data_IF_915927633572
#
_entry.id   IF_915927633572
#
_cell.length_a   1.000
_cell.length_b   1.000
_cell.length_c   1.000
_cell.angle_alpha   90.00
_cell.angle_beta   90.00
_cell.angle_gamma   90.00
#
_symmetry.space_group_name_H-M   'P 1'
#
loop_
_entity.id
_entity.type
_entity.pdbx_description
1 polymer ?
#
# COMPACT_ATOMS: atom_id res chain seq x y z
N UNK A 1 -13.71 -42.68 23.21
CA UNK A 1 -12.45 -43.05 22.59
C UNK A 1 -11.85 -41.66 24.06
N UNK A 2 -10.88 -42.89 24.75
CA UNK A 2 -9.78 -41.61 25.38
C UNK A 2 -8.59 -41.48 24.57
N UNK A 3 -7.33 -40.71 24.92
CA UNK A 3 -6.29 -41.18 25.06
C UNK A 3 -5.09 -39.90 24.01
N UNK A 4 -5.38 -38.74 25.56
CA UNK A 4 -3.87 -38.04 25.56
C UNK A 4 -3.35 -36.84 24.79
N UNK A 5 -2.75 -35.68 25.21
CA UNK A 5 -2.34 -35.00 25.87
C UNK A 5 -0.75 -34.83 24.71
N UNK A 6 -0.26 -33.57 24.72
CA UNK A 6 1.03 -33.25 24.32
C UNK A 6 1.53 -31.85 24.86
N UNK A 7 1.40 -31.38 26.15
CA UNK A 7 3.05 -30.38 26.63
C UNK A 7 3.09 -29.28 26.35
N UNK A 8 2.88 -28.44 27.50
CA UNK A 8 3.49 -27.16 27.62
C UNK A 8 5.09 -26.83 27.00
N UNK A 9 5.44 -25.49 26.70
CA UNK A 9 6.57 -24.85 26.82
C UNK A 9 6.48 -23.46 27.11
N UNK A 10 6.86 -22.87 28.62
CA UNK A 10 7.44 -21.58 28.98
C UNK A 10 8.12 -20.80 28.38
N UNK A 11 8.10 -19.64 28.11
CA UNK A 11 9.19 -18.66 27.45
C UNK A 11 9.15 -17.19 27.60
N UNK A 12 9.23 -16.73 28.87
CA UNK A 12 9.41 -14.98 29.38
C UNK A 12 10.51 -14.64 28.16
N UNK A 13 10.17 -13.71 27.91
CA UNK A 13 11.21 -12.83 27.26
C UNK A 13 11.05 -11.33 26.72
N UNK A 14 11.02 -10.66 28.16
CA UNK A 14 10.90 -9.11 28.07
C UNK A 14 12.34 -8.75 28.09
N UNK A 15 12.48 -7.86 26.52
CA UNK A 15 13.56 -7.33 25.95
C UNK A 15 13.43 -5.64 26.10
N UNK A 16 14.19 -4.99 26.51
CA UNK A 16 14.05 -3.15 26.47
C UNK A 16 13.95 -3.15 25.16
N UNK A 17 12.67 -1.91 24.69
CA UNK A 17 12.90 -1.27 23.77
C UNK A 17 13.53 0.34 24.16
N UNK A 18 14.48 0.71 23.59
CA UNK A 18 15.38 2.12 23.40
C UNK A 18 14.57 3.07 22.70
N UNK A 19 13.91 4.05 23.09
CA UNK A 19 13.67 4.97 22.56
C UNK A 19 13.95 6.11 23.06
N UNK A 20 14.81 7.24 22.73
CA UNK A 20 14.89 8.55 22.86
C UNK A 20 13.98 9.70 21.95
N UNK A 21 13.58 10.26 22.67
CA UNK A 21 12.51 11.33 22.20
C UNK A 21 13.32 12.62 22.20
N UNK A 22 13.92 13.35 21.00
CA UNK A 22 14.12 14.10 20.67
C UNK A 22 12.90 15.01 19.82
N UNK A 23 12.43 16.17 20.63
CA UNK A 23 11.27 16.85 20.34
C UNK A 23 12.22 18.50 20.21
N UNK A 24 12.31 18.61 18.35
CA UNK A 24 13.16 20.22 17.90
C UNK A 24 12.02 20.53 16.94
N UNK A 25 11.17 21.34 18.21
CA UNK A 25 9.96 22.20 17.46
C UNK A 25 10.45 23.26 16.31
N UNK A 26 9.48 23.27 15.63
CA UNK A 26 9.60 24.23 14.57
C UNK A 26 9.29 26.26 15.02
N UNK A 27 10.14 26.80 14.88
CA UNK A 27 9.73 28.12 15.12
C UNK A 27 10.02 28.79 13.83
N UNK A 28 9.02 29.37 13.18
CA UNK A 28 9.06 30.29 12.14
C UNK A 28 9.88 31.63 11.74
N UNK A 29 10.35 32.29 10.78
CA UNK A 29 10.79 33.40 10.13
C UNK A 29 10.29 34.41 10.93
N UNK A 30 11.52 35.18 11.01
CA UNK A 30 10.39 36.90 10.47
C UNK A 30 11.98 37.53 10.88
N UNK A 31 12.78 37.68 10.36
CA UNK A 31 14.10 39.03 10.40
C UNK A 31 14.39 39.83 9.08
N UNK A 32 13.90 41.17 9.43
CA UNK A 32 13.95 42.14 8.06
C UNK A 32 14.97 42.36 7.57
N UNK A 33 15.10 42.52 6.41
CA UNK A 33 16.10 43.24 5.34
C UNK A 33 16.49 44.38 5.89
N UNK A 34 17.29 45.11 6.07
CA UNK A 34 18.35 46.14 5.65
C UNK A 34 19.34 46.07 4.76
N UNK A 35 18.93 46.74 3.04
CA UNK A 35 20.79 47.42 1.98
C UNK A 35 20.86 48.40 2.87
N UNK A 36 22.67 48.69 3.07
CA UNK A 36 22.46 49.05 1.84
C UNK A 36 24.47 49.10 1.73
N UNK A 37 24.76 49.11 0.54
CA UNK A 37 26.06 49.28 -0.26
C UNK A 37 27.43 49.44 0.98
N UNK A 38 28.16 48.08 -0.25
CA UNK A 38 29.73 48.68 0.14
C UNK A 38 30.71 48.45 -1.44
N UNK A 39 30.66 49.22 -2.29
CA UNK A 39 31.70 49.35 -3.75
C UNK A 39 33.17 48.37 -2.87
N UNK A 40 33.58 47.73 -3.68
CA UNK A 40 35.00 47.63 -3.91
C UNK A 40 35.67 46.62 -5.43
N UNK A 41 36.34 47.55 -6.20
CA UNK A 41 37.67 46.64 -6.34
C UNK A 41 37.49 45.54 -7.68
N UNK A 42 38.03 45.56 -8.46
CA UNK A 42 38.46 44.40 -9.64
C UNK A 42 39.56 44.02 -9.26
N UNK A 43 39.69 42.64 -9.39
CA UNK A 43 40.69 41.95 -9.82
C UNK A 43 40.09 41.33 -11.31
N UNK A 44 41.32 41.65 -12.12
CA UNK A 44 41.41 41.17 -13.85
C UNK A 44 42.18 39.44 -13.14
N UNK A 45 41.27 38.52 -12.91
CA UNK A 45 41.50 37.12 -13.25
C UNK A 45 41.25 37.07 -14.80
N UNK A 46 42.63 36.82 -15.16
CA UNK A 46 43.12 36.71 -16.93
C UNK A 46 42.83 35.12 -16.86
N UNK A 47 41.91 34.63 -16.21
CA UNK A 47 41.38 32.74 -17.21
C UNK A 47 41.86 32.93 -18.72
N UNK A 48 42.82 32.16 -18.96
CA UNK A 48 43.13 31.49 -20.57
C UNK A 48 42.17 30.70 -20.14
N UNK A 49 41.18 31.12 -21.08
CA UNK A 49 40.51 30.12 -22.10
C UNK A 49 41.17 29.02 -22.76
N UNK A 50 41.06 28.18 -22.63
CA UNK A 50 41.30 27.36 -23.72
C UNK A 50 40.63 27.68 -25.35
N UNK A 51 41.35 27.87 -25.93
CA UNK A 51 40.73 28.32 -27.53
C UNK A 51 40.19 27.08 -28.00
N UNK A 52 38.58 27.12 -27.54
CA UNK A 52 37.66 26.17 -28.07
C UNK A 52 37.38 26.60 -29.46
N UNK A 53 38.09 26.49 -30.60
CA UNK A 53 38.09 26.53 -32.24
C UNK A 53 36.95 25.68 -32.47
N UNK A 54 36.67 24.67 -32.07
CA UNK A 54 36.20 23.29 -32.46
C UNK A 54 34.59 23.37 -32.89
N UNK A 55 34.05 24.25 -32.19
CA UNK A 55 32.53 24.48 -32.54
C UNK A 55 31.41 24.14 -34.10
N UNK A 56 32.35 24.60 -35.27
CA UNK A 56 31.95 24.80 -36.51
C UNK A 56 32.30 23.18 -37.01
N UNK A 57 33.93 22.87 -36.84
CA UNK A 57 34.17 21.92 -37.77
C UNK A 57 33.43 20.39 -36.59
N UNK A 58 33.22 20.42 -35.82
CA UNK A 58 32.46 19.40 -34.91
C UNK A 58 30.75 19.52 -35.65
N UNK A 59 30.63 20.49 -35.97
CA UNK A 59 29.13 20.42 -36.49
C UNK A 59 29.04 19.84 -37.76
N UNK A 60 29.97 20.28 -38.40
CA UNK A 60 30.36 20.13 -40.22
C UNK A 60 30.55 18.30 -40.19
N UNK A 61 31.55 17.52 -39.51
CA UNK A 61 31.35 16.56 -39.55
C UNK A 61 30.23 15.71 -38.41
N UNK A 62 29.33 15.93 -37.75
CA UNK A 62 28.07 15.98 -37.67
C UNK A 62 27.03 15.55 -38.67
N UNK A 63 26.82 16.44 -39.58
CA UNK A 63 26.20 16.34 -40.65
C UNK A 63 26.83 15.49 -41.95
N UNK A 64 28.46 15.64 -42.02
CA UNK A 64 29.28 14.20 -42.59
C UNK A 64 28.49 13.27 -42.45
N UNK A 65 28.89 12.89 -41.25
CA UNK A 65 28.33 11.34 -40.70
C UNK A 65 27.03 10.94 -40.92
N UNK A 66 26.22 11.72 -40.83
CA UNK A 66 24.44 11.84 -41.32
C UNK A 66 24.16 11.42 -42.36
N UNK A 67 25.06 12.37 -43.50
CA UNK A 67 25.04 11.94 -45.09
C UNK A 67 25.56 10.61 -45.26
N UNK A 68 26.91 9.89 -44.41
CA UNK A 68 27.47 8.82 -44.90
C UNK A 68 26.58 7.67 -44.38
N UNK A 69 25.77 8.18 -43.48
CA UNK A 69 24.64 7.03 -43.17
C UNK A 69 23.55 6.90 -43.80
N UNK A 70 22.87 7.90 -44.45
CA UNK A 70 21.74 7.90 -45.19
C UNK A 70 22.52 7.52 -46.87
N UNK A 71 23.49 7.90 -46.72
CA UNK A 71 24.20 6.68 -48.16
C UNK A 71 24.85 5.17 -48.22
N UNK A 72 24.84 4.78 -47.12
CA UNK A 72 25.49 3.34 -46.27
C UNK A 72 26.93 3.22 -46.81
N UNK A 73 27.51 4.89 -46.59
CA UNK A 73 29.38 4.90 -47.12
C UNK A 73 29.60 4.54 -45.89
N UNK A 74 29.35 4.15 -44.68
CA UNK A 74 30.04 4.08 -43.61
C UNK A 74 29.06 2.33 -43.14
N UNK A 75 30.09 1.51 -42.60
CA UNK A 75 30.07 0.31 -41.86
C UNK A 75 29.89 0.44 -40.04
N UNK A 76 29.03 0.20 -39.69
CA UNK A 76 29.08 0.20 -38.20
C UNK A 76 30.03 -1.14 -37.84
N UNK A 77 30.92 -0.67 -37.31
CA UNK A 77 31.52 -1.52 -36.07
C UNK A 77 31.36 -1.77 -34.88
N UNK A 78 30.79 -1.64 -33.89
CA UNK A 78 30.19 -1.39 -33.05
C UNK A 78 29.07 0.30 -32.09
N UNK A 79 28.42 -0.81 -31.43
CA UNK A 79 27.71 0.38 -30.69
C UNK A 79 26.94 0.53 -29.24
N UNK A 80 27.31 0.70 -28.36
CA UNK A 80 27.09 0.55 -27.03
C UNK A 80 25.74 1.58 -26.69
N UNK A 81 24.55 1.04 -26.14
CA UNK A 81 23.87 1.82 -25.82
C UNK A 81 23.86 1.95 -23.81
N UNK A 82 23.68 2.94 -23.40
CA UNK A 82 23.17 3.56 -21.90
C UNK A 82 22.03 4.22 -21.67
N UNK A 83 21.14 3.81 -21.28
CA UNK A 83 19.61 4.20 -21.32
C UNK A 83 19.27 4.87 -22.31
N UNK A 84 19.31 6.41 -22.63
CA UNK A 84 19.20 6.74 -24.29
C UNK A 84 20.14 7.45 -24.55
N UNK A 85 21.44 7.34 -24.01
CA UNK A 85 22.86 7.88 -24.31
C UNK A 85 23.51 6.70 -25.03
N UNK A 86 24.63 7.04 -26.01
CA UNK A 86 24.98 5.84 -26.94
C UNK A 86 26.29 6.08 -27.49
N UNK A 87 27.27 5.41 -28.01
CA UNK A 87 28.30 5.61 -28.38
C UNK A 87 28.70 4.69 -29.92
N UNK A 88 28.97 5.01 -30.86
CA UNK A 88 29.08 4.45 -32.14
C UNK A 88 30.62 4.41 -32.51
N UNK A 89 31.30 3.65 -33.27
CA UNK A 89 32.32 3.44 -33.85
C UNK A 89 31.85 3.01 -35.50
N UNK A 90 32.39 3.74 -36.26
CA UNK A 90 32.18 3.33 -37.90
C UNK A 90 32.76 3.72 -38.49
N UNK A 91 33.23 3.00 -39.39
CA UNK A 91 34.22 2.95 -40.36
C UNK A 91 33.74 3.10 -42.07
N UNK A 92 34.93 4.05 -42.60
CA UNK A 92 34.20 4.08 -43.97
C UNK A 92 35.42 3.91 -44.93
N UNK A 93 35.61 2.68 -45.59
CA UNK A 93 36.27 1.79 -45.81
C UNK A 93 37.16 2.65 -46.96
N UNK A 94 36.11 3.39 -48.26
CA UNK A 94 36.97 3.92 -49.55
C UNK A 94 38.21 4.78 -48.57
N UNK A 95 37.85 5.28 -47.50
CA UNK A 95 39.50 6.41 -46.89
C UNK A 95 39.66 5.98 -45.99
N UNK A 96 39.65 4.36 -45.65
CA UNK A 96 40.43 3.95 -43.84
C UNK A 96 39.54 4.86 -42.99
N UNK A 97 38.68 5.92 -42.94
CA UNK A 97 38.13 6.66 -42.13
C UNK A 97 37.35 6.16 -40.26
N UNK A 98 37.93 6.40 -39.74
CA UNK A 98 36.72 5.90 -38.40
C UNK A 98 36.03 7.19 -37.91
N UNK A 99 35.32 6.88 -37.75
CA UNK A 99 33.81 8.33 -37.59
C UNK A 99 33.67 7.46 -36.38
N UNK A 100 33.78 7.98 -35.23
CA UNK A 100 33.43 7.68 -33.28
C UNK A 100 32.05 9.14 -33.02
N UNK A 101 31.05 7.98 -32.63
CA UNK A 101 29.70 9.05 -32.58
C UNK A 101 29.69 8.89 -31.06
N UNK A 102 29.11 10.01 -30.17
CA UNK A 102 28.83 10.03 -29.28
C UNK A 102 27.24 10.46 -29.49
N UNK A 103 26.09 10.24 -28.89
CA UNK A 103 24.40 10.66 -29.61
C UNK A 103 23.91 10.48 -28.09
N UNK A 104 22.26 10.90 -28.22
CA UNK A 104 21.28 10.65 -27.18
C UNK A 104 20.05 10.54 -28.11
N UNK A 105 19.19 9.66 -27.99
CA UNK A 105 18.23 9.35 -28.93
C UNK A 105 18.42 9.00 -30.18
N UNK A 106 19.73 8.84 -30.91
CA UNK A 106 19.77 8.87 -32.22
C UNK A 106 20.28 10.26 -32.86
N UNK A 107 20.17 11.70 -31.80
CA UNK A 107 20.82 12.60 -32.22
C UNK A 107 22.61 12.62 -32.02
N UNK A 108 23.33 12.66 -32.96
CA UNK A 108 25.13 12.94 -32.89
C UNK A 108 24.41 14.24 -32.32
N UNK A 109 25.07 14.39 -30.91
CA UNK A 109 25.73 15.66 -30.40
C UNK A 109 27.37 16.09 -30.33
N UNK A 110 28.20 15.14 -30.50
CA UNK A 110 29.92 14.80 -30.79
C UNK A 110 29.91 13.75 -31.89
N UNK A 111 31.21 14.47 -33.01
CA UNK A 111 32.07 12.97 -33.62
C UNK A 111 33.25 13.38 -33.97
N UNK A 112 33.73 12.38 -33.56
CA UNK A 112 35.60 12.49 -34.08
C UNK A 112 35.67 11.38 -35.46
N UNK A 113 36.31 11.94 -36.47
CA UNK A 113 37.32 11.54 -37.45
C UNK A 113 38.74 10.87 -37.46
N UNK A 114 38.89 10.06 -37.89
CA UNK A 114 40.29 10.21 -37.54
C UNK A 114 40.72 8.49 -38.89
N UNK A 115 41.70 8.74 -38.59
CA UNK A 115 42.10 7.69 -39.63
C UNK A 115 43.18 6.39 -38.86
N UNK A 116 43.84 6.67 -37.72
CA UNK A 116 43.81 5.73 -36.57
C UNK A 116 42.77 5.12 -36.25
N UNK A 117 43.28 3.42 -35.97
CA UNK A 117 42.38 2.70 -35.59
C UNK A 117 42.73 2.50 -34.17
N UNK A 118 43.34 2.81 -33.46
CA UNK A 118 44.10 3.10 -32.03
C UNK A 118 43.37 3.69 -31.46
N UNK A 119 43.25 5.17 -32.17
CA UNK A 119 42.65 6.55 -31.67
C UNK A 119 41.22 6.57 -31.73
N UNK A 120 40.70 5.82 -32.72
CA UNK A 120 39.10 5.30 -32.87
C UNK A 120 38.81 4.73 -31.70
N UNK A 121 39.77 3.81 -31.55
CA UNK A 121 39.40 3.10 -30.20
C UNK A 121 39.27 3.64 -28.85
N UNK A 122 40.13 3.85 -28.61
CA UNK A 122 40.49 5.17 -27.77
C UNK A 122 39.39 5.98 -27.07
N UNK A 123 39.07 6.68 -28.56
CA UNK A 123 37.79 7.99 -28.68
C UNK A 123 36.90 6.80 -28.22
N UNK A 124 36.25 6.03 -29.02
CA UNK A 124 35.24 5.10 -28.46
C UNK A 124 35.04 4.72 -26.87
N UNK A 125 36.09 4.24 -26.43
CA UNK A 125 35.88 3.93 -24.83
C UNK A 125 35.82 4.97 -23.93
N UNK A 126 36.36 5.82 -24.69
CA UNK A 126 36.06 7.22 -23.72
C UNK A 126 34.64 7.92 -23.51
N UNK A 127 34.31 7.76 -24.76
CA UNK A 127 32.85 8.05 -25.39
C UNK A 127 31.36 6.85 -24.51
N UNK A 128 32.14 5.63 -24.48
CA UNK A 128 31.15 4.61 -23.94
C UNK A 128 31.47 5.03 -21.99
N UNK A 129 32.81 5.39 -21.47
CA UNK A 129 32.20 5.79 -20.38
C UNK A 129 31.58 6.77 -19.50
N UNK A 130 31.75 8.02 -21.22
CA UNK A 130 31.17 9.35 -20.87
C UNK A 130 29.58 8.94 -20.94
N UNK A 131 28.70 7.90 -21.70
CA UNK A 131 27.49 7.52 -21.67
C UNK A 131 27.12 6.90 -20.14
N UNK A 132 28.22 6.33 -19.82
CA UNK A 132 27.63 5.60 -18.85
C UNK A 132 27.44 6.47 -17.45
N UNK A 133 28.25 7.69 -17.20
CA UNK A 133 28.19 8.85 -16.59
C UNK A 133 26.38 9.75 -16.64
N UNK A 134 26.41 9.71 -17.95
CA UNK A 134 24.85 10.76 -17.99
C UNK A 134 24.13 9.84 -18.31
N UNK A 135 23.87 8.52 -18.35
CA UNK A 135 22.82 7.79 -18.53
C UNK A 135 22.50 7.76 -16.70
N UNK A 136 23.20 7.62 -15.89
CA UNK A 136 22.95 7.26 -14.22
C UNK A 136 21.87 8.01 -14.29
N UNK A 137 22.09 9.07 -13.87
CA UNK A 137 20.57 10.18 -13.36
C UNK A 137 19.37 9.33 -13.91
N UNK A 138 19.55 9.61 -15.36
CA UNK A 138 18.33 8.56 -16.16
C UNK A 138 17.42 7.68 -15.61
N UNK A 139 18.62 6.69 -15.66
CA UNK A 139 18.46 5.33 -15.23
C UNK A 139 17.70 4.91 -14.02
N UNK A 140 18.42 6.44 -12.64
CA UNK A 140 18.56 5.95 -11.48
C UNK A 140 16.77 6.92 -11.14
N UNK A 141 16.59 7.95 -12.06
CA UNK A 141 14.75 8.35 -12.27
C UNK A 141 14.27 7.56 -12.45
N UNK A 142 13.81 6.63 -13.67
CA UNK A 142 13.52 5.14 -13.78
C UNK A 142 12.58 4.56 -13.08
N UNK A 143 14.38 3.88 -12.32
CA UNK A 143 14.20 3.40 -10.97
C UNK A 143 13.12 3.99 -9.86
N UNK A 144 13.57 4.99 -9.56
CA UNK A 144 12.99 5.56 -8.19
C UNK A 144 11.15 5.55 -8.70
N UNK A 145 10.59 5.86 -10.13
CA UNK A 145 9.36 6.41 -10.81
C UNK A 145 8.61 5.15 -10.58
N UNK A 146 9.62 3.99 -10.99
CA UNK A 146 8.73 2.74 -10.76
C UNK A 146 8.85 2.03 -8.78
N UNK A 147 9.81 2.61 -8.66
CA UNK A 147 9.53 2.47 -6.88
C UNK A 147 8.64 3.09 -6.49
N UNK A 148 8.56 4.19 -6.76
CA UNK A 148 7.15 5.20 -6.17
C UNK A 148 5.97 4.61 -6.60
N UNK A 149 5.78 3.94 -7.52
CA UNK A 149 4.71 3.58 -8.48
C UNK A 149 3.86 2.77 -7.25
N UNK A 150 4.83 1.77 -7.23
CA UNK A 150 4.87 0.37 -6.88
C UNK A 150 4.43 0.50 -4.95
N UNK A 151 5.24 1.49 -4.69
CA UNK A 151 4.98 1.87 -3.05
C UNK A 151 3.12 2.26 -3.07
N UNK A 152 3.02 3.46 -4.23
CA UNK A 152 1.93 3.90 -4.23
C UNK A 152 0.28 3.02 -4.07
N UNK A 153 0.89 2.06 -5.51
CA UNK A 153 -0.24 0.73 -4.91
C UNK A 153 -0.12 -0.16 -3.51
N UNK A 154 1.04 -0.20 -3.35
CA UNK A 154 0.52 -1.21 -2.06
C UNK A 154 0.10 0.23 -0.74
N UNK A 155 0.11 1.22 -0.63
CA UNK A 155 -0.58 2.41 -0.02
C UNK A 155 -2.04 2.14 -0.38
N UNK A 156 -2.73 1.76 -1.21
CA UNK A 156 -3.76 2.04 -1.84
C UNK A 156 -4.67 0.85 -1.53
N UNK A 157 -3.70 -0.25 -1.50
CA UNK A 157 -3.95 -1.90 -0.76
C UNK A 157 -4.34 -1.61 0.35
N UNK A 158 -3.36 -1.44 1.10
CA UNK A 158 -3.96 -0.92 2.56
C UNK A 158 -4.47 0.04 3.13
N UNK A 159 -5.07 1.03 2.19
CA UNK A 159 -5.98 1.68 2.55
C UNK A 159 -7.27 1.33 2.33
N UNK A 160 -8.08 0.35 1.47
CA UNK A 160 -8.57 -0.45 1.11
C UNK A 160 -9.37 -0.98 2.16
N UNK A 161 -8.07 -2.19 2.17
CA UNK A 161 -7.97 -2.94 3.91
C UNK A 161 -8.29 -2.72 5.18
N UNK A 162 -7.96 -1.48 5.13
CA UNK A 162 -8.17 -0.48 6.58
C UNK A 162 -9.90 -0.11 6.49
N UNK A 163 -10.17 0.27 5.38
CA UNK A 163 -11.73 0.87 5.27
C UNK A 163 -12.58 -0.37 5.00
N UNK A 164 -12.32 -1.40 4.85
CA UNK A 164 -12.98 -2.71 4.34
C UNK A 164 -12.89 -3.27 6.22
N UNK A 165 -12.22 -3.25 7.04
CA UNK A 165 -12.01 -3.70 8.98
C UNK A 165 -13.12 -2.46 9.73
N UNK A 166 -12.36 -1.56 9.45
CA UNK A 166 -13.51 -0.38 9.82
C UNK A 166 -15.09 -0.37 9.71
N UNK A 167 -15.47 -1.23 8.42
CA UNK A 167 -16.73 -0.73 7.78
C UNK A 167 -17.43 -2.39 8.71
N UNK A 168 -16.71 -3.49 8.76
CA UNK A 168 -16.78 -4.80 9.46
C UNK A 168 -16.75 -4.34 10.61
N UNK A 169 -15.87 -3.63 11.41
CA UNK A 169 -15.99 -3.13 13.32
C UNK A 169 -17.16 -2.45 13.08
N UNK A 170 -17.80 -1.85 12.28
CA UNK A 170 -19.03 -0.86 12.63
C UNK A 170 -20.69 -1.92 12.22
N UNK A 171 -20.25 -2.55 11.24
CA UNK A 171 -21.42 -3.90 11.79
C UNK A 171 -21.00 -4.34 12.69
N UNK A 172 -20.42 -5.02 12.97
CA UNK A 172 -20.14 -6.27 13.54
C UNK A 172 -21.03 -5.29 15.03
N UNK A 173 -20.48 -4.19 15.59
CA UNK A 173 -21.63 -3.20 16.63
C UNK A 173 -23.04 -3.41 16.33
N UNK A 174 -23.09 -3.12 15.30
CA UNK A 174 -24.52 -2.83 15.50
C UNK A 174 -25.24 -3.99 15.38
N UNK A 175 -24.67 -5.30 14.83
CA UNK A 175 -25.08 -6.73 14.93
C UNK A 175 -25.28 -7.20 16.92
N UNK A 176 -23.98 -6.54 17.01
CA UNK A 176 -24.21 -7.10 18.63
C UNK A 176 -25.75 -6.19 19.67
N UNK A 177 -25.63 -4.93 19.14
CA UNK A 177 -26.46 -4.09 19.87
C UNK A 177 -28.45 -4.68 19.40
N UNK A 178 -27.63 -5.39 17.62
CA UNK A 178 -29.39 -5.70 18.15
C UNK A 178 -29.53 -6.96 18.30
N UNK A 179 -28.84 -7.87 18.61
CA UNK A 179 -28.90 -9.05 19.48
C UNK A 179 -29.02 -8.92 20.52
N UNK A 180 -28.29 -7.79 21.99
CA UNK A 180 -28.72 -7.68 22.84
C UNK A 180 -30.47 -6.82 23.17
N UNK A 181 -30.61 -6.25 22.05
CA UNK A 181 -32.25 -5.67 22.17
C UNK A 181 -33.15 -7.01 22.06
N UNK A 182 -32.72 -7.66 21.43
CA UNK A 182 -33.90 -9.24 20.87
C UNK A 182 -33.40 -9.82 22.37
N UNK A 183 -32.67 -10.07 22.71
CA UNK A 183 -32.28 -10.95 24.10
C UNK A 183 -33.22 -10.44 24.97
N UNK A 184 -33.19 -9.06 25.18
CA UNK A 184 -34.12 -8.23 26.27
C UNK A 184 -35.74 -8.61 25.98
N UNK A 185 -36.06 -8.16 25.01
CA UNK A 185 -37.49 -8.72 24.16
C UNK A 185 -37.84 -9.65 24.84
N UNK A 186 -36.93 -10.87 23.95
CA UNK A 186 -37.00 -11.90 24.53
C UNK A 186 -37.11 -12.60 26.00
N UNK A 187 -36.95 -11.64 26.76
CA UNK A 187 -36.42 -12.31 27.89
C UNK A 187 -38.19 -11.32 28.67
N UNK A 188 -38.33 -10.44 28.34
CA UNK A 188 -39.38 -9.53 28.55
C UNK A 188 -40.76 -10.80 28.62
N UNK A 189 -40.80 -11.08 27.19
CA UNK A 189 -41.99 -11.90 26.69
C UNK A 189 -42.20 -13.27 27.74
N UNK A 190 -40.70 -13.74 27.48
CA UNK A 190 -40.91 -15.16 28.72
C UNK A 190 -41.32 -14.70 30.20
N UNK A 191 -41.15 -13.97 30.26
CA UNK A 191 -41.52 -13.24 32.01
C UNK A 191 -43.28 -12.83 31.72
N UNK A 192 -43.17 -12.78 30.53
CA UNK A 192 -45.05 -12.28 30.61
C UNK A 192 -45.75 -13.51 30.33
N UNK A 193 -45.38 -14.26 29.52
CA UNK A 193 -45.59 -15.83 29.52
C UNK A 193 -45.57 -16.86 30.71
N UNK A 194 -44.29 -16.58 31.56
CA UNK A 194 -44.29 -17.03 32.81
C UNK A 194 -45.45 -16.77 33.61
N UNK A 195 -46.27 -15.53 34.02
CA UNK A 195 -46.56 -14.89 34.93
C UNK A 195 -48.23 -15.02 34.19
N UNK A 196 -48.51 -15.39 33.06
CA UNK A 196 -50.03 -15.40 32.53
C UNK A 196 -50.16 -17.05 32.62
N UNK A 197 -49.04 -17.94 32.70
CA UNK A 197 -48.77 -19.91 33.01
C UNK A 197 -49.44 -19.83 34.39
N UNK A 198 -48.36 -18.92 35.04
CA UNK A 198 -48.89 -18.83 36.60
C UNK A 198 -50.43 -18.55 37.28
N UNK A 199 -50.57 -17.45 36.55
CA UNK A 199 -52.02 -16.95 36.56
C UNK A 199 -53.59 -18.26 36.05
N UNK A 200 -53.21 -19.18 35.16
CA UNK A 200 -53.98 -20.02 34.64
C UNK A 200 -53.99 -20.83 35.13
N UNK A 201 -52.75 -21.12 35.79
CA UNK A 201 -52.38 -22.62 36.56
C UNK A 201 -53.09 -22.40 38.13
N UNK A 202 -53.29 -21.14 38.68
CA UNK A 202 -53.78 -21.12 39.97
C UNK A 202 -55.33 -21.06 39.37
N UNK A 203 -56.20 -20.30 38.69
CA UNK A 203 -57.59 -20.67 38.11
C UNK A 203 -57.63 -21.75 38.20
N UNK A 204 -57.33 -22.67 37.22
CA UNK A 204 -57.80 -24.28 37.52
C UNK A 204 -57.46 -25.00 38.69
N UNK A 205 -56.62 -24.85 39.63
CA UNK A 205 -57.00 -25.13 41.19
C UNK A 205 -57.69 -24.59 41.32
N UNK A 206 -58.39 -22.88 41.46
CA UNK A 206 -59.14 -23.20 42.08
C UNK A 206 -60.94 -23.74 41.78
N UNK A 207 -61.09 -23.72 40.75
CA UNK A 207 -61.75 -24.35 39.46
C UNK A 207 -62.17 -26.56 40.44
N UNK A 208 -60.97 -26.58 40.24
CA UNK A 208 -60.83 -28.20 40.31
C UNK A 208 -61.25 -28.30 41.98
N UNK A 209 -60.67 -27.17 43.37
CA UNK A 209 -60.99 -27.12 44.31
C UNK A 209 -62.56 -26.90 45.06
N UNK A 210 -63.57 -26.36 43.42
CA UNK A 210 -65.09 -25.96 43.67
C UNK A 210 -65.76 -26.79 43.04
N UNK A 211 -65.01 -27.99 42.06
CA UNK A 211 -65.64 -29.29 41.91
C UNK A 211 -66.19 -30.21 42.80
N UNK A 212 -64.65 -30.66 43.50
CA UNK A 212 -64.77 -31.12 44.33
C UNK A 212 -65.64 -31.03 45.85
N UNK A 213 -65.99 -29.85 45.89
CA UNK A 213 -66.63 -29.18 46.89
C UNK A 213 -68.23 -29.52 46.73
N UNK A 214 -68.50 -29.30 45.50
CA UNK A 214 -70.02 -29.80 44.84
C UNK A 214 -69.76 -30.85 44.81
N UNK A 215 -69.08 -32.13 44.03
CA UNK A 215 -69.35 -33.16 44.71
C UNK A 215 -69.44 -33.86 46.03
N UNK A 216 -68.19 -33.22 46.35
CA UNK A 216 -68.89 -33.70 48.55
C UNK A 216 -70.00 -33.57 48.96
N UNK A 217 -70.66 -32.28 48.81
CA UNK A 217 -71.47 -32.10 48.61
C UNK A 217 -73.21 -33.21 47.99
N UNK A 218 -73.16 -32.88 47.17
CA UNK A 218 -73.66 -34.34 46.52
C UNK A 218 -73.65 -35.52 46.82
N UNK A 219 -72.94 -35.91 47.17
CA UNK A 219 -72.58 -37.22 47.98
C UNK A 219 -72.77 -37.29 49.30
N UNK A 220 -72.89 -35.64 49.73
CA UNK A 220 -73.77 -35.81 51.19
C UNK A 220 -75.28 -35.74 50.98
N UNK A 221 -75.66 -34.90 50.21
CA UNK A 221 -77.18 -35.20 50.11
C UNK A 221 -77.66 -36.13 49.73
N UNK A 222 -77.18 -37.15 48.69
CA UNK A 222 -77.42 -38.32 48.37
C UNK A 222 -77.60 -39.62 49.47
N UNK A 223 -76.56 -39.71 50.39
CA UNK A 223 -76.00 -40.57 51.66
C UNK A 223 -77.28 -40.37 52.67
N UNK A 224 -77.58 -38.90 52.48
CA UNK A 224 -78.73 -38.24 53.27
C UNK A 224 -80.33 -38.36 52.74
N UNK A 225 -80.41 -38.77 51.48
CA UNK A 225 -81.82 -39.20 50.75
C UNK A 225 -81.92 -40.69 50.84
N UNK A 226 -80.72 -41.88 50.85
CA UNK A 226 -80.75 -43.15 51.10
C UNK A 226 -80.81 -43.41 52.18
N UNK A 227 -80.58 -42.71 53.33
CA UNK A 227 -80.63 -43.18 54.74
C UNK A 227 -82.51 -43.26 54.91
N UNK A 228 -83.11 -42.55 54.71
CA UNK A 228 -84.37 -42.56 54.53
C UNK A 228 -85.50 -43.85 55.14
N UNK A 229 -85.01 -44.56 53.96
CA UNK A 229 -85.58 -45.49 53.59
C UNK A 229 -85.56 -47.23 54.53
N UNK A 230 -84.78 -47.04 55.22
CA UNK A 230 -84.80 -48.43 55.74
C UNK A 230 -84.69 -48.98 57.63
N UNK A 231 -85.97 -48.50 57.90
CA UNK A 231 -86.62 -49.01 59.16
C UNK A 231 -87.79 -49.17 59.34
N UNK A 232 -87.92 -50.63 58.68
CA UNK A 232 -89.45 -51.24 59.13
C UNK A 232 -89.01 -51.86 59.96
N UNK A 233 -89.33 -52.20 60.74
CA UNK A 233 -89.87 -53.68 61.75
C UNK A 233 -90.57 -52.59 63.19
N UNK A 234 -92.38 -53.13 63.43
CA UNK A 234 -92.65 -53.71 63.83
C UNK A 234 -93.98 -53.55 63.77
#
# INVERSE_FOLDING_TARGET
MKVNACKAVRGLGLGMLIAGLSVNALAQTSTASPAPTTASTTPTAAAAKPANGGSNSANSTISELQQLMQSQGVSELRTTYNGNYGASQLFKPDSRTYYVALFQQKNFWRVVKTMSETQAEQVYKNFVRQTEKLAEVDIRRIKLEADKQYTEQLIAAQETRLNALQNDLVVQQQQEQNVSVQQDQARQQAQLLSSKQQAASSELQGLQNRIRTLEAQQTVLDSSNFGGAKTIKK
#
